data_IF_082776508806
#
_entry.id   IF_082776508806
#
_cell.length_a   1.000
_cell.length_b   1.000
_cell.length_c   1.000
_cell.angle_alpha   90.00
_cell.angle_beta   90.00
_cell.angle_gamma   90.00
#
_symmetry.space_group_name_H-M   'P 1'
#
loop_
_entity.id
_entity.type
_entity.pdbx_description
1 polymer ?
#
# COMPACT_ATOMS: atom_id res chain seq x y z
N UNK A 1 -62.56 -34.70 4.28
CA UNK A 1 -62.16 -33.29 4.20
C UNK A 1 -60.67 -33.10 4.68
N UNK A 2 -60.00 -32.62 3.98
CA UNK A 2 -58.31 -32.48 4.61
C UNK A 2 -57.75 -31.18 5.62
N UNK A 3 -56.77 -30.89 6.24
CA UNK A 3 -56.78 -30.34 6.89
C UNK A 3 -54.92 -29.90 6.41
N UNK A 4 -54.99 -28.50 5.50
CA UNK A 4 -53.91 -28.09 4.79
C UNK A 4 -54.35 -26.61 5.33
N UNK A 5 -53.91 -26.19 6.40
CA UNK A 5 -53.73 -24.59 6.83
C UNK A 5 -52.83 -24.16 7.70
N UNK A 6 -51.93 -25.39 8.09
CA UNK A 6 -50.74 -24.96 9.02
C UNK A 6 -49.62 -25.10 8.86
N UNK A 7 -49.07 -24.76 7.56
CA UNK A 7 -47.89 -25.28 6.64
C UNK A 7 -47.40 -23.52 6.50
N UNK A 8 -48.44 -22.32 5.90
CA UNK A 8 -48.03 -20.87 5.33
C UNK A 8 -47.47 -20.08 6.41
N UNK A 9 -47.88 -20.22 7.32
CA UNK A 9 -47.07 -19.42 8.65
C UNK A 9 -45.55 -19.60 9.00
N UNK A 10 -44.36 -20.69 8.70
CA UNK A 10 -43.85 -21.05 9.00
C UNK A 10 -42.43 -20.27 7.70
N UNK A 11 -43.43 -20.43 6.62
CA UNK A 11 -42.48 -19.61 5.38
C UNK A 11 -41.75 -17.98 5.11
N UNK A 12 -42.78 -17.44 6.03
CA UNK A 12 -43.12 -15.85 5.63
C UNK A 12 -41.65 -15.05 6.82
N UNK A 13 -41.10 -16.27 7.37
CA UNK A 13 -40.32 -15.65 8.90
C UNK A 13 -38.59 -15.59 8.18
N UNK A 14 -38.33 -16.43 7.05
CA UNK A 14 -37.01 -16.94 6.70
C UNK A 14 -36.66 -15.39 5.33
N UNK A 15 -37.59 -14.52 5.20
CA UNK A 15 -37.25 -13.64 3.93
C UNK A 15 -36.66 -12.21 4.88
N UNK A 16 -36.63 -11.92 6.07
CA UNK A 16 -35.95 -10.90 6.65
C UNK A 16 -34.31 -11.64 7.25
N UNK A 17 -33.40 -12.46 6.37
CA UNK A 17 -31.94 -12.69 6.33
C UNK A 17 -31.78 -11.39 5.86
N UNK A 18 -31.74 -10.21 6.34
CA UNK A 18 -30.53 -9.23 5.67
C UNK A 18 -29.13 -9.92 5.75
N UNK A 19 -29.05 -10.26 4.23
CA UNK A 19 -27.45 -10.30 3.87
C UNK A 19 -27.16 -9.08 4.46
N UNK A 20 -26.39 -8.90 5.51
CA UNK A 20 -25.10 -8.07 5.48
C UNK A 20 -24.33 -8.80 4.67
N UNK A 21 -23.82 -8.11 3.65
CA UNK A 21 -23.15 -8.26 2.76
C UNK A 21 -21.63 -9.14 3.21
N UNK A 22 -21.16 -10.34 3.46
CA UNK A 22 -20.12 -11.09 4.08
C UNK A 22 -19.65 -10.10 3.88
N UNK A 23 -18.06 -9.30 4.39
CA UNK A 23 -17.32 -8.45 3.23
C UNK A 23 -16.28 -9.71 2.75
N UNK A 24 -16.15 -9.93 1.81
CA UNK A 24 -15.88 -11.01 1.24
C UNK A 24 -14.18 -10.77 1.55
N UNK A 25 -13.30 -11.99 2.27
CA UNK A 25 -11.96 -11.59 2.52
C UNK A 25 -11.29 -11.51 1.70
N UNK A 26 -10.53 -9.94 1.89
CA UNK A 26 -9.74 -9.98 0.19
C UNK A 26 -8.64 -10.66 0.30
N UNK A 27 -8.39 -10.63 -0.99
CA UNK A 27 -7.22 -11.35 -1.73
C UNK A 27 -6.27 -11.87 -0.54
N UNK A 28 -5.98 -13.02 -0.85
CA UNK A 28 -4.37 -13.39 0.15
C UNK A 28 -3.55 -12.20 -0.52
N UNK A 29 -2.39 -11.74 0.61
CA UNK A 29 -1.35 -10.88 0.13
C UNK A 29 -0.25 -12.14 -0.03
N UNK A 30 0.10 -13.15 0.18
CA UNK A 30 0.63 -13.80 -1.17
C UNK A 30 0.26 -14.39 -1.78
N UNK A 31 -1.18 -14.56 -2.19
CA UNK A 31 -1.71 -14.66 -3.85
C UNK A 31 -1.12 -13.72 -4.45
N UNK A 32 -1.07 -12.59 -3.87
CA UNK A 32 -1.24 -10.90 -4.54
C UNK A 32 0.46 -11.18 -5.45
N UNK A 33 1.40 -11.21 -4.17
CA UNK A 33 2.63 -11.92 -4.20
C UNK A 33 2.95 -12.37 -5.22
N UNK A 34 2.86 -13.63 -5.26
CA UNK A 34 2.78 -14.35 -6.29
C UNK A 34 2.28 -14.39 -7.89
N UNK A 35 1.66 -13.48 -8.34
CA UNK A 35 1.40 -13.04 -9.42
C UNK A 35 2.03 -12.07 -9.74
N UNK A 36 3.22 -11.04 -9.05
CA UNK A 36 3.90 -10.61 -9.75
C UNK A 36 5.24 -10.95 -10.68
N UNK A 37 4.94 -10.51 -11.89
CA UNK A 37 5.44 -11.18 -13.24
C UNK A 37 7.12 -10.78 -13.20
N UNK A 38 7.77 -12.14 -13.64
CA UNK A 38 9.48 -11.61 -14.24
C UNK A 38 9.58 -10.57 -14.96
N UNK A 39 10.28 -9.42 -14.92
CA UNK A 39 10.71 -8.79 -15.73
C UNK A 39 10.99 -9.69 -17.22
N UNK A 40 10.80 -8.64 -18.69
CA UNK A 40 11.16 -9.73 -19.82
C UNK A 40 12.54 -10.19 -20.39
N UNK A 41 12.95 -10.79 -20.97
CA UNK A 41 14.24 -11.35 -21.21
C UNK A 41 15.25 -10.41 -22.46
N UNK A 42 13.64 -9.84 -23.06
CA UNK A 42 14.54 -8.66 -24.19
C UNK A 42 13.99 -7.45 -24.18
N UNK A 43 14.92 -6.28 -25.00
CA UNK A 43 13.72 -5.24 -25.25
C UNK A 43 12.80 -5.14 -26.10
N UNK A 44 12.58 -6.36 -26.76
CA UNK A 44 11.62 -6.27 -27.86
C UNK A 44 10.22 -6.98 -26.79
N UNK A 45 10.60 -7.88 -26.01
CA UNK A 45 9.34 -8.66 -25.15
C UNK A 45 8.60 -7.73 -24.07
N UNK A 46 9.48 -6.79 -23.80
CA UNK A 46 9.49 -5.34 -23.16
C UNK A 46 8.19 -4.66 -23.85
N UNK A 47 8.97 -4.11 -24.94
CA UNK A 47 7.93 -3.22 -25.90
C UNK A 47 6.39 -3.87 -26.26
N UNK A 48 6.31 -5.01 -26.27
CA UNK A 48 4.81 -6.02 -25.86
C UNK A 48 4.11 -5.69 -25.02
N UNK A 49 4.39 -5.22 -23.84
CA UNK A 49 3.73 -4.43 -22.71
C UNK A 49 3.87 -2.76 -22.49
N UNK A 50 3.89 -2.31 -23.31
CA UNK A 50 3.70 -0.95 -23.61
C UNK A 50 3.22 -0.83 -24.71
N UNK A 51 2.34 0.44 -24.95
CA UNK A 51 2.10 0.73 -26.14
C UNK A 51 2.94 1.92 -26.91
N UNK A 52 2.04 1.86 -28.34
CA UNK A 52 2.90 2.95 -28.47
C UNK A 52 3.07 4.27 -28.38
N UNK A 53 1.79 4.62 -26.99
CA UNK A 53 2.16 6.02 -26.20
C UNK A 53 2.61 5.70 -25.42
N UNK A 54 3.50 4.78 -24.84
CA UNK A 54 4.63 4.41 -23.92
C UNK A 54 4.04 4.45 -22.18
N UNK A 55 2.25 4.04 -22.71
CA UNK A 55 1.56 3.61 -21.71
C UNK A 55 1.29 1.87 -21.67
N UNK A 56 1.51 1.41 -20.19
CA UNK A 56 1.67 -0.08 -19.37
C UNK A 56 0.37 -0.98 -19.88
N UNK A 57 0.25 -1.98 -21.15
CA UNK A 57 -0.80 -2.24 -21.11
C UNK A 57 -0.81 -3.78 -21.23
N UNK A 58 0.43 -4.74 -20.28
CA UNK A 58 -0.04 -6.09 -20.02
C UNK A 58 -0.79 -6.62 -19.11
N UNK A 59 -1.69 -7.18 -18.77
CA UNK A 59 -2.56 -7.34 -18.71
C UNK A 59 -2.72 -8.26 -17.46
N UNK A 60 -1.63 -8.70 -17.22
CA UNK A 60 -1.30 -9.56 -15.35
C UNK A 60 -1.13 -8.60 -14.91
N UNK A 61 0.03 -7.61 -14.98
CA UNK A 61 0.18 -6.77 -14.52
C UNK A 61 -0.96 -5.83 -14.30
N UNK A 62 -1.46 -4.94 -15.50
CA UNK A 62 -3.22 -4.21 -14.95
C UNK A 62 -4.24 -5.06 -14.16
N UNK A 63 -4.26 -6.05 -14.42
CA UNK A 63 -5.02 -7.03 -13.37
C UNK A 63 -4.69 -6.85 -12.08
N UNK A 64 -3.05 -7.22 -12.06
CA UNK A 64 -2.58 -7.65 -10.21
C UNK A 64 -2.62 -5.43 -9.62
N UNK A 65 -2.59 -4.81 -10.08
CA UNK A 65 -2.51 -3.07 -9.86
C UNK A 65 -4.15 -3.41 -9.25
N UNK A 66 -5.39 -3.58 -10.16
CA UNK A 66 -6.52 -3.69 -9.74
C UNK A 66 -6.86 -4.26 -8.67
N UNK A 67 -6.19 -5.84 -8.40
CA UNK A 67 -6.41 -6.38 -7.33
C UNK A 67 -5.64 -6.15 -5.88
N UNK A 68 -4.64 -5.30 -6.18
CA UNK A 68 -4.33 -4.57 -5.21
C UNK A 68 -5.20 -3.13 -4.39
N UNK A 69 -5.84 -2.88 -5.37
CA UNK A 69 -6.76 -1.75 -4.75
C UNK A 69 -7.68 -2.24 -4.50
N UNK A 70 -8.44 -3.38 -4.99
CA UNK A 70 -9.49 -4.39 -4.23
C UNK A 70 -9.61 -4.57 -2.70
N UNK A 71 -8.26 -4.93 -2.74
CA UNK A 71 -7.35 -5.41 -1.36
C UNK A 71 -7.42 -4.53 -0.45
N UNK A 72 -7.00 -3.01 -0.93
CA UNK A 72 -6.86 -2.54 -0.15
C UNK A 72 -8.38 -1.47 0.66
N UNK A 73 -9.47 -1.56 -0.70
CA UNK A 73 -10.44 -1.43 -0.66
C UNK A 73 -11.64 -2.27 0.79
N UNK A 74 -11.17 -3.77 0.79
CA UNK A 74 -11.64 -4.15 1.46
C UNK A 74 -11.13 -4.17 2.86
N UNK A 75 -9.83 -4.51 3.31
CA UNK A 75 -9.32 -3.61 4.10
C UNK A 75 -9.73 -2.40 4.84
N UNK A 76 -9.86 -1.26 3.66
CA UNK A 76 -10.91 -0.11 4.36
C UNK A 76 -12.11 -0.56 5.39
N UNK A 77 -12.84 -1.12 4.44
CA UNK A 77 -14.43 -1.55 5.56
C UNK A 77 -13.96 -2.30 6.64
N UNK A 78 -12.86 -3.24 6.83
CA UNK A 78 -12.77 -3.82 7.82
C UNK A 78 -12.08 -2.75 9.06
N UNK A 79 -11.19 -1.80 8.43
CA UNK A 79 -10.94 -1.16 9.48
C UNK A 79 -12.03 0.24 9.31
N UNK A 80 -13.15 0.60 8.54
CA UNK A 80 -14.42 1.24 8.98
C UNK A 80 -15.25 0.19 9.71
N UNK A 81 -15.33 -0.70 9.74
CA UNK A 81 -16.07 -1.55 10.47
C UNK A 81 -15.94 -1.02 11.96
N UNK A 82 -14.45 -1.57 12.30
CA UNK A 82 -13.81 -1.51 13.45
C UNK A 82 -13.89 -0.29 14.24
N UNK A 83 -13.65 1.06 13.39
CA UNK A 83 -13.64 2.35 13.73
C UNK A 83 -14.98 2.30 14.56
N UNK A 84 -16.29 2.51 14.02
CA UNK A 84 -17.39 2.40 14.75
C UNK A 84 -17.41 1.57 15.75
N UNK A 85 -16.87 0.28 15.58
CA UNK A 85 -16.76 0.10 17.20
C UNK A 85 -16.00 0.81 18.63
N UNK A 86 -15.16 0.98 17.85
CA UNK A 86 -14.09 1.77 18.77
C UNK A 86 -14.43 3.59 19.42
N UNK A 87 -15.32 4.22 18.51
CA UNK A 87 -16.26 5.22 18.02
C UNK A 87 -17.00 5.35 19.57
N UNK A 88 -18.09 3.76 19.23
CA UNK A 88 -18.95 3.27 20.19
C UNK A 88 -18.17 3.28 22.14
N UNK A 89 -17.05 2.97 22.00
CA UNK A 89 -16.08 3.10 22.97
C UNK A 89 -15.97 4.19 23.66
N UNK A 90 -15.40 5.15 22.50
CA UNK A 90 -14.81 6.58 22.81
C UNK A 90 -16.17 7.58 23.39
N UNK A 91 -17.05 7.07 22.91
CA UNK A 91 -18.57 7.68 23.78
C UNK A 91 -18.98 7.39 24.83
N UNK A 92 -18.50 5.97 25.57
CA UNK A 92 -18.97 5.79 26.42
C UNK A 92 -17.72 6.43 27.64
N UNK A 93 -16.40 6.59 27.07
CA UNK A 93 -15.26 7.38 27.65
C UNK A 93 -15.99 8.64 28.09
N UNK A 94 -16.51 9.46 26.69
CA UNK A 94 -16.07 11.24 27.19
C UNK A 94 -18.23 11.20 27.93
N UNK A 95 -18.82 9.93 27.99
CA UNK A 95 -19.91 10.25 28.19
C UNK A 95 -19.71 9.40 29.92
N UNK A 96 -19.42 9.33 30.95
CA UNK A 96 -18.41 8.73 31.69
C UNK A 96 -17.48 10.04 32.35
N UNK A 97 -16.80 10.78 31.94
CA UNK A 97 -15.77 11.86 31.85
C UNK A 97 -16.89 12.83 32.65
N UNK A 98 -17.90 12.90 31.46
CA UNK A 98 -18.92 13.93 31.80
C UNK A 98 -19.29 14.04 33.33
N UNK A 99 -20.14 13.25 33.48
CA UNK A 99 -20.51 12.46 34.78
C UNK A 99 -19.74 12.73 35.83
N UNK A 100 -18.26 11.86 35.71
CA UNK A 100 -17.63 12.53 36.82
C UNK A 100 -16.92 14.05 36.74
N UNK A 101 -16.90 14.89 35.84
CA UNK A 101 -16.38 16.08 36.08
C UNK A 101 -17.85 16.82 36.83
N UNK A 102 -18.87 16.55 36.71
CA UNK A 102 -20.50 16.85 36.92
C UNK A 102 -20.43 16.62 38.70
N UNK A 103 -19.69 15.15 39.26
CA UNK A 103 -19.45 14.26 40.19
C UNK A 103 -18.21 15.24 41.00
N UNK A 104 -17.58 16.13 40.68
CA UNK A 104 -16.95 17.00 41.14
C UNK A 104 -17.16 18.29 41.15
N UNK A 105 -18.45 18.86 40.43
CA UNK A 105 -18.79 20.40 40.61
C UNK A 105 -18.15 21.12 39.48
N UNK A 106 -17.66 19.91 38.44
CA UNK A 106 -17.50 20.60 37.15
C UNK A 106 -18.24 20.77 36.15
N UNK A 107 -18.45 22.01 35.69
CA UNK A 107 -19.68 21.65 34.57
C UNK A 107 -18.59 22.37 33.40
N UNK A 108 -18.75 21.22 32.37
CA UNK A 108 -17.72 21.29 30.99
C UNK A 108 -19.04 22.03 30.10
N UNK A 109 -19.62 22.38 30.01
CA UNK A 109 -20.49 22.68 29.25
C UNK A 109 -20.40 24.72 29.46
N UNK A 110 -20.43 25.19 30.48
CA UNK A 110 -20.12 26.06 31.22
C UNK A 110 -18.37 26.66 31.44
N UNK A 111 -17.81 25.42 30.99
CA UNK A 111 -16.10 25.96 31.25
C UNK A 111 -15.87 25.72 29.70
N UNK A 112 -16.47 25.40 28.83
CA UNK A 112 -16.30 25.68 27.20
C UNK A 112 -17.06 27.23 27.16
N UNK A 113 -18.03 27.45 27.64
CA UNK A 113 -18.38 29.06 27.33
C UNK A 113 -18.22 30.42 27.58
N UNK A 114 -17.23 29.64 29.38
CA UNK A 114 -17.66 30.46 30.44
C UNK A 114 -15.95 30.91 30.75
N UNK A 115 -15.18 31.79 30.51
CA UNK A 115 -13.60 31.72 30.45
C UNK A 115 -13.52 32.38 31.92
N UNK A 116 -14.01 32.91 32.19
CA UNK A 116 -14.03 33.28 33.78
C UNK A 116 -14.84 31.43 34.37
N UNK A 117 -16.04 31.21 34.29
CA UNK A 117 -15.73 30.55 35.44
C UNK A 117 -14.25 28.78 34.51
N UNK A 118 -14.09 29.07 33.81
CA UNK A 118 -12.58 28.16 33.83
C UNK A 118 -11.56 28.76 34.40
N UNK A 119 -11.33 29.66 34.74
CA UNK A 119 -10.10 30.51 35.22
C UNK A 119 -10.65 29.75 36.91
N UNK A 120 -11.45 29.93 37.69
CA UNK A 120 -12.16 30.36 38.25
C UNK A 120 -11.74 28.39 38.77
N UNK A 121 -12.44 27.44 38.09
CA UNK A 121 -11.89 25.88 38.22
C UNK A 121 -10.60 25.64 38.47
N UNK A 122 -9.81 26.63 37.53
CA UNK A 122 -8.44 25.96 37.19
C UNK A 122 -6.97 26.50 38.59
N UNK A 123 -8.24 27.77 38.74
CA UNK A 123 -7.68 28.22 40.30
C UNK A 123 -7.89 27.58 41.64
N UNK A 124 -8.96 27.14 41.57
CA UNK A 124 -9.19 26.03 42.37
C UNK A 124 -8.64 25.12 42.51
N UNK A 125 -8.56 24.46 41.29
CA UNK A 125 -7.29 23.24 41.63
C UNK A 125 -5.69 23.56 41.87
N UNK A 126 -5.49 24.55 41.82
CA UNK A 126 -4.11 24.87 41.92
C UNK A 126 -4.34 25.06 43.36
N UNK A 127 -5.22 25.21 44.34
CA UNK A 127 -4.95 25.66 45.68
C UNK A 127 -5.64 24.55 46.55
N UNK A 128 -5.88 23.22 45.59
CA UNK A 128 -5.95 21.86 46.16
C UNK A 128 -4.91 21.46 46.35
N UNK A 129 -4.40 20.56 47.62
CA UNK A 129 -3.17 19.58 48.20
C UNK A 129 -3.27 18.61 47.19
N UNK A 130 -2.48 17.80 46.76
CA UNK A 130 -1.75 16.68 45.87
C UNK A 130 -2.91 15.42 46.40
N UNK A 131 -2.99 15.58 47.96
CA UNK A 131 -3.93 14.57 48.09
C UNK A 131 -5.41 14.94 47.80
N UNK A 132 -6.23 16.00 47.74
CA UNK A 132 -7.86 16.44 47.71
C UNK A 132 -7.59 16.37 45.99
N UNK A 133 -6.13 16.40 44.82
CA UNK A 133 -6.00 16.28 43.90
C UNK A 133 -6.29 15.03 43.33
N UNK A 134 -5.71 14.08 43.76
CA UNK A 134 -5.97 12.84 44.09
C UNK A 134 -7.31 12.18 44.44
N UNK A 135 -7.78 12.53 45.27
CA UNK A 135 -9.30 12.11 45.71
C UNK A 135 -10.71 12.52 44.34
N UNK A 136 -10.12 13.87 44.02
CA UNK A 136 -11.07 14.77 42.80
C UNK A 136 -10.78 13.62 41.78
N UNK A 137 -9.56 13.29 41.12
CA UNK A 137 -9.48 12.89 40.01
C UNK A 137 -9.96 11.00 40.44
N UNK A 138 -9.82 10.30 41.04
CA UNK A 138 -10.30 9.03 41.54
C UNK A 138 -12.11 9.50 41.33
N UNK A 139 -12.34 10.29 42.09
CA UNK A 139 -14.19 10.97 41.59
C UNK A 139 -14.51 10.65 40.89
N UNK A 140 -13.61 11.37 39.61
CA UNK A 140 -13.89 11.61 38.13
C UNK A 140 -13.83 10.52 37.85
N UNK A 141 -12.51 9.51 37.54
CA UNK A 141 -12.62 8.38 37.01
C UNK A 141 -13.55 7.29 37.43
N UNK A 142 -14.36 7.57 38.74
CA UNK A 142 -15.25 6.64 39.38
C UNK A 142 -16.23 5.95 38.46
N UNK A 143 -17.30 7.19 37.26
CA UNK A 143 -18.39 6.02 36.55
C UNK A 143 -17.52 5.68 35.63
N UNK A 144 -16.15 6.01 35.20
CA UNK A 144 -15.59 5.02 34.18
C UNK A 144 -15.35 3.96 34.30
N UNK A 145 -14.88 3.76 35.59
CA UNK A 145 -14.25 2.87 36.05
C UNK A 145 -15.23 1.40 36.86
N UNK A 146 -16.92 1.71 36.53
CA UNK A 146 -17.92 1.27 37.49
C UNK A 146 -18.48 1.32 35.89
N UNK A 147 -18.45 1.67 34.53
CA UNK A 147 -19.15 1.12 33.07
C UNK A 147 -18.83 -0.09 32.59
N UNK A 148 -19.98 -1.46 32.79
CA UNK A 148 -18.96 -2.27 31.94
C UNK A 148 -18.96 -1.86 30.85
N UNK A 149 -19.61 -1.20 30.14
CA UNK A 149 -19.23 -1.07 28.30
C UNK A 149 -17.70 -0.21 28.38
N UNK A 150 -17.14 0.09 29.38
CA UNK A 150 -15.74 0.64 29.10
C UNK A 150 -14.57 -0.05 29.42
N UNK A 151 -13.98 -0.32 28.31
CA UNK A 151 -12.79 -1.38 28.10
C UNK A 151 -11.71 -0.59 28.02
N UNK A 152 -10.78 -1.17 28.59
CA UNK A 152 -9.34 -0.60 29.09
C UNK A 152 -8.70 -1.01 28.20
N UNK A 153 -8.32 -0.30 26.86
CA UNK A 153 -7.49 -0.83 25.97
C UNK A 153 -6.13 -1.55 25.83
N UNK A 154 -5.22 -0.80 26.99
CA UNK A 154 -4.15 -2.14 27.43
C UNK A 154 -4.65 -3.84 28.04
N UNK A 155 -5.84 -3.88 28.78
CA UNK A 155 -6.61 -4.99 29.13
C UNK A 155 -7.16 -5.51 28.13
N UNK A 156 -7.60 -4.96 26.80
CA UNK A 156 -8.20 -5.30 25.76
C UNK A 156 -7.03 -6.16 24.96
N UNK A 157 -6.11 -5.51 24.87
CA UNK A 157 -4.73 -6.15 24.10
C UNK A 157 -4.47 -7.27 24.85
N UNK A 158 -4.52 -7.66 25.67
CA UNK A 158 -3.88 -8.68 26.78
C UNK A 158 -4.92 -9.70 26.75
N UNK A 159 -6.55 -9.31 26.98
CA UNK A 159 -7.43 -10.17 26.50
C UNK A 159 -7.88 -10.65 25.13
N UNK A 160 -7.06 -10.13 24.31
CA UNK A 160 -7.00 -10.51 22.97
C UNK A 160 -7.01 -11.73 22.33
N UNK A 161 -7.45 -12.31 21.68
CA UNK A 161 -7.27 -13.47 21.13
C UNK A 161 -5.32 -13.98 21.02
N UNK A 162 -5.54 -15.05 20.95
CA UNK A 162 -3.82 -15.47 21.11
C UNK A 162 -3.47 -15.30 19.54
N UNK A 163 -4.54 -15.59 18.74
CA UNK A 163 -4.09 -15.12 17.19
C UNK A 163 -3.53 -13.86 17.09
N UNK A 164 -4.53 -13.31 17.53
CA UNK A 164 -4.51 -11.31 17.44
C UNK A 164 -3.51 -11.05 17.91
N UNK A 165 -2.81 -11.32 19.28
CA UNK A 165 -1.64 -11.18 19.85
C UNK A 165 -0.46 -11.29 19.31
N UNK A 166 -0.65 -12.33 18.30
CA UNK A 166 0.94 -12.87 17.85
C UNK A 166 0.76 -12.28 16.57
N UNK A 167 -0.45 -11.83 16.08
CA UNK A 167 -0.28 -10.99 14.24
C UNK A 167 -0.16 -9.90 14.77
N UNK A 168 -0.41 -9.36 16.04
CA UNK A 168 -0.15 -7.98 15.88
C UNK A 168 1.35 -7.91 16.58
N UNK A 169 2.00 -8.28 17.23
CA UNK A 169 3.44 -8.69 17.50
C UNK A 169 4.30 -8.52 16.38
N UNK A 170 3.88 -9.88 15.66
CA UNK A 170 4.55 -9.73 14.60
C UNK A 170 4.36 -8.80 13.42
N UNK A 171 3.28 -8.26 13.53
CA UNK A 171 3.06 -6.81 12.56
C UNK A 171 4.09 -5.39 13.18
N UNK A 172 4.38 -5.38 14.52
CA UNK A 172 5.12 -4.67 15.13
C UNK A 172 6.38 -4.97 14.55
N UNK A 173 7.00 -5.88 14.91
CA UNK A 173 8.61 -6.38 14.81
C UNK A 173 8.72 -6.11 13.18
N UNK A 174 8.06 -6.66 12.48
CA UNK A 174 7.96 -6.15 11.11
C UNK A 174 8.07 -4.87 10.30
N UNK A 175 6.87 -3.84 11.06
CA UNK A 175 6.96 -2.46 10.35
C UNK A 175 8.25 -1.64 11.44
N UNK A 176 9.25 -2.22 12.33
CA UNK A 176 9.91 -1.94 13.29
C UNK A 176 11.67 -2.24 12.52
N UNK A 177 11.44 -3.83 11.38
CA UNK A 177 12.30 -3.97 10.48
C UNK A 177 12.55 -3.21 8.98
N UNK A 178 10.97 -2.38 9.04
CA UNK A 178 11.02 -1.22 7.97
C UNK A 178 12.16 -0.77 7.11
N UNK A 179 12.60 -0.11 8.38
CA UNK A 179 13.79 0.87 8.13
C UNK A 179 14.68 -0.04 7.08
N UNK A 180 15.19 -1.40 7.86
CA UNK A 180 16.71 -1.78 7.32
C UNK A 180 16.20 -2.44 6.41
N UNK A 181 14.96 -2.87 5.61
CA UNK A 181 14.43 -3.54 4.98
C UNK A 181 14.71 -2.26 3.56
N UNK A 182 14.45 -1.48 3.67
CA UNK A 182 14.05 -0.26 2.33
C UNK A 182 15.95 0.09 1.98
N UNK A 183 16.36 0.38 3.03
CA UNK A 183 17.76 0.59 3.26
C UNK A 183 18.54 -0.61 2.54
N UNK A 184 18.35 -2.58 2.80
CA UNK A 184 18.93 -2.79 1.83
C UNK A 184 18.16 -2.79 0.43
N UNK A 185 17.21 -2.76 0.31
CA UNK A 185 16.71 -2.61 -0.88
C UNK A 185 17.34 -1.26 -1.81
N UNK A 186 17.46 -0.37 -0.98
CA UNK A 186 18.15 0.72 -1.36
C UNK A 186 19.37 0.60 -2.21
N UNK A 187 20.12 -0.30 -1.10
CA UNK A 187 21.20 -0.50 -1.56
C UNK A 187 21.25 -1.79 -3.25
N UNK A 188 20.68 -2.55 -3.38
CA UNK A 188 20.42 -3.20 -4.34
C UNK A 188 20.02 -2.72 -5.43
N UNK A 189 19.09 -2.16 -5.78
CA UNK A 189 18.69 -0.97 -6.45
C UNK A 189 19.99 0.05 -6.97
N UNK A 190 20.73 1.02 -5.98
CA UNK A 190 21.52 1.72 -6.61
C UNK A 190 22.83 1.03 -7.61
N UNK A 191 23.10 -0.12 -7.08
CA UNK A 191 23.83 -0.90 -7.44
C UNK A 191 23.70 -1.55 -9.04
N UNK A 192 22.26 -2.02 -9.19
CA UNK A 192 21.72 -2.57 -10.03
C UNK A 192 22.01 -0.72 -11.15
N UNK A 193 21.60 0.57 -10.64
CA UNK A 193 21.13 1.27 -11.81
C UNK A 193 22.33 2.08 -12.31
N UNK A 194 23.33 2.11 -11.32
CA UNK A 194 25.19 2.34 -11.35
C UNK A 194 25.24 1.06 -12.24
N UNK A 195 25.14 -0.28 -12.55
CA UNK A 195 25.49 -1.16 -13.53
C UNK A 195 24.67 -0.94 -14.75
N UNK A 196 23.48 -0.53 -14.90
CA UNK A 196 22.82 0.09 -15.79
C UNK A 196 23.37 1.62 -16.77
N UNK A 197 23.73 2.39 -16.11
CA UNK A 197 24.55 3.58 -16.18
C UNK A 197 25.93 3.00 -16.92
N UNK A 198 26.75 2.11 -16.40
CA UNK A 198 28.28 1.70 -17.08
C UNK A 198 27.46 1.22 -18.14
N UNK A 199 26.74 0.41 -18.47
CA UNK A 199 26.20 -0.17 -19.88
C UNK A 199 25.73 0.92 -20.62
N UNK A 200 25.09 1.90 -20.24
CA UNK A 200 24.60 3.02 -20.95
C UNK A 200 25.65 3.94 -21.65
N UNK A 201 26.77 4.47 -20.83
CA UNK A 201 27.67 5.14 -20.85
C UNK A 201 28.61 4.59 -22.12
N UNK A 202 28.14 2.83 -22.25
CA UNK A 202 29.13 2.47 -23.38
C UNK A 202 28.92 3.25 -24.58
N UNK A 203 29.92 3.37 -25.33
CA UNK A 203 29.74 3.61 -26.79
C UNK A 203 29.13 2.52 -28.01
N UNK A 204 28.52 2.97 -28.90
CA UNK A 204 28.12 2.28 -29.39
C UNK A 204 28.95 2.00 -30.86
N UNK A 205 29.42 0.96 -30.94
CA UNK A 205 30.23 0.71 -32.64
C UNK A 205 29.81 0.32 -33.49
N UNK A 206 29.10 1.40 -33.85
CA UNK A 206 28.33 1.35 -35.06
C UNK A 206 29.42 1.79 -36.46
N UNK A 207 29.30 0.60 -37.23
CA UNK A 207 29.90 0.27 -38.52
C UNK A 207 29.69 1.55 -39.27
N UNK A 208 30.61 1.94 -39.81
CA UNK A 208 30.59 3.70 -40.86
C UNK A 208 30.58 4.77 -40.37
N UNK A 209 30.48 5.79 -41.01
CA UNK A 209 30.26 7.46 -40.30
C UNK A 209 28.98 7.86 -40.41
N UNK A 210 28.85 8.66 -38.86
CA UNK A 210 27.35 9.65 -39.28
C UNK A 210 27.60 10.00 -40.48
N UNK A 211 26.28 10.15 -41.30
CA UNK A 211 25.96 11.15 -42.22
C UNK A 211 25.95 12.48 -41.75
N UNK A 212 26.31 13.31 -42.61
CA UNK A 212 26.52 14.75 -42.20
C UNK A 212 26.22 16.01 -42.11
N UNK A 213 25.13 15.98 -43.45
CA UNK A 213 23.85 16.58 -43.30
C UNK A 213 23.18 16.11 -41.34
N UNK A 214 22.66 16.73 -41.22
CA UNK A 214 21.39 16.35 -39.89
C UNK A 214 20.24 15.84 -40.56
N UNK A 215 19.60 15.21 -40.51
CA UNK A 215 18.35 14.67 -40.94
C UNK A 215 17.39 15.77 -41.16
N UNK A 216 16.85 16.61 -40.55
CA UNK A 216 16.30 17.30 -40.33
C UNK A 216 16.53 18.68 -41.01
N UNK A 217 17.98 18.93 -41.60
CA UNK A 217 17.95 19.55 -42.62
C UNK A 217 17.98 20.59 -43.29
N UNK A 218 16.91 21.34 -44.08
CA UNK A 218 17.02 21.72 -45.66
C UNK A 218 17.56 21.18 -46.83
N UNK A 219 18.85 21.03 -46.77
CA UNK A 219 19.38 20.60 -47.82
C UNK A 219 19.65 18.92 -47.19
N UNK A 220 18.92 18.36 -46.42
CA UNK A 220 18.81 16.61 -46.58
C UNK A 220 17.89 16.27 -47.66
N UNK A 221 18.47 15.95 -48.75
CA UNK A 221 17.54 15.07 -50.07
C UNK A 221 17.28 13.79 -49.90
N UNK A 222 16.96 13.28 -50.82
CA UNK A 222 16.50 12.21 -51.05
C UNK A 222 17.59 10.88 -50.33
N UNK A 223 18.69 11.10 -51.10
CA UNK A 223 20.23 10.51 -50.83
C UNK A 223 20.29 10.74 -49.50
N UNK A 224 20.74 12.37 -48.92
CA UNK A 224 21.04 12.17 -47.12
C UNK A 224 19.88 11.00 -46.54
N UNK A 225 18.64 11.34 -46.97
CA UNK A 225 17.84 10.52 -45.70
C UNK A 225 17.89 8.69 -46.25
N UNK A 226 18.01 8.43 -47.37
CA UNK A 226 18.57 6.99 -47.65
C UNK A 226 19.84 6.75 -46.73
N UNK A 227 20.39 7.51 -46.71
CA UNK A 227 21.91 7.53 -45.87
C UNK A 227 21.69 7.36 -44.34
N UNK A 228 20.83 8.24 -43.97
CA UNK A 228 20.45 8.08 -42.13
C UNK A 228 19.55 6.78 -42.40
N UNK A 229 18.63 6.32 -42.87
CA UNK A 229 18.22 5.10 -42.82
C UNK A 229 18.98 4.13 -42.89
N UNK A 230 20.01 3.99 -43.69
CA UNK A 230 21.03 2.84 -43.13
C UNK A 230 21.68 3.00 -42.19
N UNK A 231 22.10 3.86 -42.25
CA UNK A 231 22.87 4.24 -40.47
C UNK A 231 21.91 3.81 -39.40
N UNK A 232 20.74 4.46 -39.05
CA UNK A 232 19.60 3.55 -38.27
C UNK A 232 19.82 2.17 -38.15
N UNK A 233 19.66 1.69 -39.34
CA UNK A 233 19.29 0.08 -39.63
C UNK A 233 20.56 -0.38 -39.63
N UNK A 234 21.73 -0.06 -39.01
CA UNK A 234 23.16 -0.45 -38.41
C UNK A 234 22.91 0.09 -36.73
N UNK A 235 22.58 1.26 -36.81
CA UNK A 235 22.67 1.26 -35.22
C UNK A 235 21.34 1.07 -34.10
N UNK A 236 20.22 0.78 -34.68
CA UNK A 236 19.14 0.37 -33.87
C UNK A 236 19.49 -1.23 -33.02
N UNK A 237 20.03 -2.08 -34.21
CA UNK A 237 20.16 -3.28 -33.32
C UNK A 237 21.17 -3.17 -32.17
N UNK A 238 21.63 -2.52 -32.31
CA UNK A 238 23.18 -2.03 -31.18
C UNK A 238 22.21 -1.24 -30.47
N UNK A 239 21.16 -0.43 -30.03
CA UNK A 239 20.88 0.26 -29.14
C UNK A 239 19.91 -1.01 -28.05
N UNK A 240 18.83 -1.43 -29.06
CA UNK A 240 17.97 -2.59 -28.88
C UNK A 240 18.78 -3.69 -27.80
N UNK A 241 20.13 -4.18 -28.54
CA UNK A 241 21.15 -4.75 -27.49
C UNK A 241 21.71 -4.44 -26.32
N UNK A 242 22.02 -3.30 -26.17
CA UNK A 242 22.52 -2.58 -25.06
C UNK A 242 20.83 -2.25 -24.35
N UNK A 243 19.94 -2.17 -24.52
CA UNK A 243 18.44 -1.98 -23.78
C UNK A 243 18.26 -3.48 -23.20
N UNK A 244 18.63 -4.11 -24.26
CA UNK A 244 18.40 -5.51 -23.13
C UNK A 244 19.22 -6.34 -22.35
N UNK A 245 20.25 -5.72 -22.29
CA UNK A 245 21.86 -6.00 -21.21
C UNK A 245 21.02 -5.09 -20.27
N UNK A 246 20.55 -3.84 -20.42
CA UNK A 246 20.22 -3.15 -18.92
C UNK A 246 18.86 -3.92 -18.55
N UNK A 247 17.90 -3.82 -19.35
CA UNK A 247 16.87 -5.15 -18.86
C UNK A 247 17.21 -6.19 -17.77
N UNK A 248 18.17 -6.93 -18.75
CA UNK A 248 18.82 -8.08 -17.69
C UNK A 248 19.58 -7.59 -16.12
N UNK A 249 20.47 -6.57 -15.62
CA UNK A 249 20.49 -6.34 -15.11
C UNK A 249 19.41 -5.74 -13.93
N UNK A 250 18.03 -4.75 -14.06
CA UNK A 250 17.33 -4.94 -13.53
C UNK A 250 16.47 -6.21 -13.64
N UNK A 251 16.16 -7.09 -14.33
CA UNK A 251 15.72 -8.61 -13.91
C UNK A 251 16.12 -9.00 -12.96
N UNK A 252 17.60 -9.21 -12.64
CA UNK A 252 18.66 -9.75 -11.84
C UNK A 252 18.24 -9.25 -10.47
N UNK A 253 18.47 -7.79 -9.95
CA UNK A 253 17.69 -6.89 -9.19
C UNK A 253 16.93 -7.07 -8.93
N UNK A 254 15.92 -7.24 -9.31
CA UNK A 254 14.12 -7.59 -8.96
C UNK A 254 13.68 -8.87 -8.44
N UNK A 255 14.37 -9.86 -9.34
CA UNK A 255 14.45 -11.13 -8.95
C UNK A 255 15.53 -10.93 -7.65
N UNK A 256 15.80 -10.89 -6.84
CA UNK A 256 16.80 -10.36 -5.78
C UNK A 256 15.83 -10.16 -4.65
N UNK A 257 15.20 -8.82 -5.16
CA UNK A 257 14.17 -8.38 -4.27
C UNK A 257 12.87 -9.36 -3.92
N UNK A 258 12.40 -9.82 -5.18
CA UNK A 258 11.45 -10.91 -4.58
C UNK A 258 12.02 -11.55 -3.68
N UNK A 259 12.87 -12.37 -4.01
CA UNK A 259 13.35 -13.70 -2.89
C UNK A 259 13.62 -12.77 -1.84
N UNK A 260 14.29 -11.99 -1.50
CA UNK A 260 14.62 -11.27 -0.18
C UNK A 260 12.31 -10.70 0.76
N UNK A 261 12.32 -11.00 0.17
CA UNK A 261 10.61 -10.36 0.69
C UNK A 261 9.29 -11.46 0.74
N UNK A 262 10.05 -12.59 -0.26
CA UNK A 262 9.03 -13.59 -0.19
C UNK A 262 8.73 -14.27 1.18
N UNK A 263 9.62 -14.84 2.31
CA UNK A 263 9.35 -15.25 3.69
C UNK A 263 8.67 -14.65 4.48
N UNK A 264 9.15 -13.04 4.27
CA UNK A 264 8.39 -12.12 5.07
C UNK A 264 6.54 -12.07 4.60
N UNK A 265 6.30 -11.71 3.44
CA UNK A 265 5.21 -11.63 2.77
C UNK A 265 4.24 -13.18 3.52
N UNK A 266 4.99 -14.41 3.16
CA UNK A 266 4.21 -15.43 3.27
C UNK A 266 3.89 -15.55 4.92
N UNK A 267 4.77 -15.03 5.75
CA UNK A 267 4.63 -14.93 7.01
C UNK A 267 3.57 -13.91 7.11
N UNK A 268 3.56 -12.37 6.74
CA UNK A 268 2.64 -11.77 6.84
C UNK A 268 0.93 -12.01 6.76
N UNK A 269 0.91 -13.30 5.55
CA UNK A 269 -0.10 -13.70 5.10
C UNK A 269 -0.92 -14.79 6.08
N UNK A 270 -0.19 -15.47 6.61
CA UNK A 270 -0.50 -16.21 7.52
C UNK A 270 -1.42 -15.86 9.20
N UNK A 271 -0.44 -14.52 9.31
CA UNK A 271 -0.84 -14.12 10.40
C UNK A 271 -2.32 -12.85 10.16
N UNK A 272 -2.24 -12.27 8.66
CA UNK A 272 -3.37 -11.68 8.24
C UNK A 272 -4.71 -12.36 8.06
N UNK A 273 -4.58 -13.55 7.82
CA UNK A 273 -5.67 -14.73 7.03
C UNK A 273 -6.18 -15.25 8.32
N UNK A 274 -4.88 -15.26 9.71
CA UNK A 274 -5.51 -16.16 10.69
C UNK A 274 -6.68 -14.70 11.76
N UNK A 275 -6.45 -13.72 11.39
CA UNK A 275 -6.83 -12.34 12.09
C UNK A 275 -7.72 -11.76 11.51
N UNK A 276 -8.46 -12.63 10.19
CA UNK A 276 -9.27 -11.77 9.65
C UNK A 276 -9.33 -10.29 8.83
N UNK A 277 -7.42 -9.98 8.99
CA UNK A 277 -6.89 -8.62 8.30
C UNK A 277 -7.20 -7.84 9.91
N UNK A 278 -7.48 -8.77 11.13
CA UNK A 278 -7.75 -7.49 12.04
C UNK A 278 -9.31 -7.32 12.61
N UNK A 279 -10.28 -8.00 11.42
CA UNK A 279 -11.47 -7.92 11.99
C UNK A 279 -12.18 -8.53 13.25
N UNK A 280 -11.45 -9.58 13.65
CA UNK A 280 -11.51 -10.54 15.17
C UNK A 280 -11.20 -9.57 16.29
N UNK A 281 -9.63 -8.61 16.06
CA UNK A 281 -9.14 -7.94 17.00
C UNK A 281 -10.45 -6.99 18.13
N UNK A 282 -10.04 -7.33 19.30
CA UNK A 282 -10.98 -6.34 20.10
C UNK A 282 -10.23 -5.46 20.62
N UNK A 283 -9.03 -5.35 20.49
CA UNK A 283 -8.44 -4.56 20.69
C UNK A 283 -8.12 -3.14 19.75
N UNK A 284 -7.87 -2.23 20.04
CA UNK A 284 -7.65 -1.30 18.51
C UNK A 284 -6.23 -1.27 18.64
N UNK A 285 -5.05 -1.17 19.50
CA UNK A 285 -4.16 -1.21 19.03
C UNK A 285 -3.19 -2.46 18.52
N UNK A 286 -3.65 -3.60 18.74
CA UNK A 286 -3.15 -5.17 17.69
C UNK A 286 -4.16 -4.89 16.68
N UNK A 287 -5.52 -4.21 16.79
CA UNK A 287 -5.89 -4.37 15.11
C UNK A 287 -5.01 -3.57 14.31
N UNK A 288 -4.91 -2.25 15.10
CA UNK A 288 -3.55 -1.23 13.94
C UNK A 288 -2.79 -1.65 13.36
N UNK A 289 -1.99 -2.91 14.81
CA UNK A 289 -0.92 -3.40 14.52
C UNK A 289 -1.25 -3.97 12.89
N UNK A 290 -1.89 -5.21 13.03
CA UNK A 290 -2.44 -5.75 12.62
C UNK A 290 -2.58 -5.36 11.01
N UNK A 291 -3.16 -4.41 10.95
CA UNK A 291 -3.69 -3.51 9.61
C UNK A 291 -2.59 -3.09 8.88
N UNK A 292 -1.18 -2.36 9.56
CA UNK A 292 -0.07 -1.99 9.40
C UNK A 292 1.08 -2.66 8.57
N UNK A 293 0.73 -4.17 9.48
CA UNK A 293 1.26 -5.40 8.59
C UNK A 293 0.51 -5.45 7.14
N UNK A 294 -0.47 -5.62 6.98
CA UNK A 294 -0.89 -5.73 6.01
C UNK A 294 -0.67 -4.53 4.34
N UNK A 295 -0.74 -3.30 5.28
CA UNK A 295 -0.04 -1.88 4.52
C UNK A 295 1.46 -2.22 4.53
N UNK A 296 2.13 -2.69 4.93
CA UNK A 296 3.32 -2.65 4.88
C UNK A 296 4.01 -3.91 3.69
N UNK A 297 3.08 -4.87 3.71
CA UNK A 297 3.25 -6.25 2.93
C UNK A 297 2.57 -5.93 1.44
N UNK A 298 1.64 -5.42 1.00
CA UNK A 298 1.03 -4.83 0.13
C UNK A 298 2.10 -3.73 -0.23
N UNK A 299 2.53 -2.49 0.22
CA UNK A 299 3.75 -1.65 -0.30
C UNK A 299 4.70 -2.30 -0.98
N UNK A 300 5.55 -3.62 -0.25
CA UNK A 300 6.58 -3.96 -1.29
C UNK A 300 6.23 -4.78 -2.20
N UNK A 301 4.93 -5.49 -2.63
CA UNK A 301 4.33 -5.79 -3.88
C UNK A 301 4.03 -4.68 -4.43
N UNK A 302 3.93 -3.37 -4.65
CA UNK A 302 3.22 -2.06 -5.33
C UNK A 302 4.50 -1.46 -5.61
N UNK A 303 5.66 -1.55 -4.46
CA UNK A 303 7.70 -0.88 -5.14
C UNK A 303 8.18 -2.15 -6.25
N UNK A 304 7.35 -3.68 -6.15
CA UNK A 304 8.25 -4.48 -6.79
C UNK A 304 6.96 -4.35 -8.67
N UNK A 305 6.31 -3.80 -8.69
CA UNK A 305 5.16 -3.06 -9.60
C UNK A 305 5.71 -2.21 -10.14
N UNK A 306 6.19 -1.06 -9.44
CA UNK A 306 6.58 0.34 -9.78
C UNK A 306 7.75 -0.16 -10.81
N UNK A 307 9.05 -1.15 -9.95
CA UNK A 307 9.83 -0.91 -10.55
C UNK A 307 10.02 -2.05 -12.02
N UNK A 308 9.29 -2.73 -12.04
CA UNK A 308 8.38 -4.08 -13.02
C UNK A 308 8.01 -2.51 -14.37
N UNK A 309 7.36 -1.44 -14.33
CA UNK A 309 6.74 -0.59 -14.53
C UNK A 309 7.67 0.36 -15.61
N UNK A 310 8.51 0.96 -14.38
CA UNK A 310 9.82 1.74 -14.84
C UNK A 310 10.80 1.00 -15.65
N UNK A 311 11.51 0.03 -15.63
CA UNK A 311 12.29 -1.29 -16.10
C UNK A 311 11.78 -1.43 -17.89
N UNK A 312 10.26 -1.80 -17.75
CA UNK A 312 9.68 -2.16 -19.23
C UNK A 312 9.44 -0.94 -20.26
N UNK A 313 9.07 0.09 -19.25
CA UNK A 313 9.00 1.65 -20.65
C UNK A 313 9.98 1.98 -20.70
N UNK A 314 11.25 2.11 -19.76
CA UNK A 314 12.36 2.23 -20.41
C UNK A 314 13.45 1.52 -21.48
N UNK A 315 13.02 -0.09 -21.52
CA UNK A 315 13.59 -0.96 -22.29
C UNK A 315 12.53 -0.66 -23.83
N UNK A 316 11.65 -0.08 -23.83
CA UNK A 316 10.46 -0.41 -24.77
C UNK A 316 10.73 0.60 -25.83
N UNK A 317 11.59 2.27 -25.03
CA UNK A 317 11.45 3.08 -25.58
C UNK A 317 12.52 2.84 -27.30
N UNK A 318 13.28 2.47 -27.02
CA UNK A 318 14.31 2.29 -28.03
C UNK A 318 13.75 1.26 -29.00
N UNK A 319 12.78 0.10 -28.91
CA UNK A 319 11.88 -0.42 -29.69
C UNK A 319 11.08 -0.18 -30.92
N UNK A 320 10.21 0.81 -29.70
CA UNK A 320 9.14 1.27 -30.16
C UNK A 320 9.63 3.49 -31.00
N UNK A 321 10.25 3.45 -30.54
CA UNK A 321 10.54 5.01 -31.01
C UNK A 321 12.26 5.21 -31.66
N UNK A 322 12.92 4.07 -31.58
CA UNK A 322 14.64 4.27 -31.71
C UNK A 322 14.92 5.01 -33.29
N UNK A 323 14.33 4.61 -34.12
CA UNK A 323 14.50 5.10 -35.64
C UNK A 323 14.01 6.64 -35.84
N UNK A 324 13.05 6.99 -35.57
CA UNK A 324 12.96 8.50 -34.68
C UNK A 324 14.26 9.21 -33.58
N UNK A 325 14.63 8.44 -32.77
CA UNK A 325 15.63 8.62 -31.57
C UNK A 325 17.42 9.12 -32.88
N UNK A 326 16.97 7.86 -33.80
CA UNK A 326 18.88 8.11 -34.57
C UNK A 326 18.41 9.71 -35.58
N UNK A 327 16.77 9.79 -36.02
CA UNK A 327 16.93 10.31 -37.44
C UNK A 327 16.71 11.93 -36.80
N UNK A 328 15.75 11.77 -35.51
CA UNK A 328 15.37 13.26 -34.88
C UNK A 328 15.40 13.30 -33.84
N UNK A 329 16.41 13.41 -32.90
CA UNK A 329 16.55 13.50 -31.14
C UNK A 329 15.46 14.38 -30.56
N UNK A 330 15.06 15.39 -31.22
CA UNK A 330 14.38 16.63 -30.52
C UNK A 330 13.02 16.35 -30.59
N UNK A 331 12.50 15.16 -31.42
CA UNK A 331 11.01 14.58 -31.94
C UNK A 331 10.35 14.20 -31.05
N UNK A 332 9.55 14.17 -30.43
CA UNK A 332 8.52 13.39 -30.09
C UNK A 332 7.97 12.03 -30.82
N UNK A 333 8.08 11.14 -29.87
CA UNK A 333 7.89 9.80 -30.46
C UNK A 333 6.77 9.61 -30.87
N UNK A 334 6.20 9.07 -32.06
CA UNK A 334 4.77 9.26 -32.49
C UNK A 334 4.03 8.35 -32.40
#
# INVERSE_FOLDING_TARGET
MKPVLAAALAALLSLFVTDTPAVESPPSVAALFSRVPELPATAEEAATWVDKSGRLVHPGVLALRADIEAHQRAIGLIQQAAAERHQAQSAVVVENLGKGMADVGIDMARMQRDPAYAQQVQERMRKMSPQELMAMSQKMNQPLNQDKRHQNQAQAMVEDSATNRAAAEAGEAYASAQMKRFDAQNVLWREADEAVARVMKKPLAVPGPKPTPEWENIGCDAGCRAQWDAYASKLLPLMVARDTEALRIRRAALQRQRAAVADGIKAADKHLVATQYGAASTSQVNQGNIVRYDGAAIAEISYLLDRITDSVKSAAVVVHCGKQIVLAPGAVCR
#
